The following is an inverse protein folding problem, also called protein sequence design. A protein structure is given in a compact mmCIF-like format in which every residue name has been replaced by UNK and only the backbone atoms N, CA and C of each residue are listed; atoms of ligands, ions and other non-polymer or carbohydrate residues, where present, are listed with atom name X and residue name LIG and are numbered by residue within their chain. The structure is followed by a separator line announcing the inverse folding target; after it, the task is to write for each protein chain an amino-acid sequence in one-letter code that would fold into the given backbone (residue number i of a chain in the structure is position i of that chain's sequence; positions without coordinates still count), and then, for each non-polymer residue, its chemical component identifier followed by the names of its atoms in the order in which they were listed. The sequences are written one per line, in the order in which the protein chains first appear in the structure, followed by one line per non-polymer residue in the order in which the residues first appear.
data_IF_129538520368
#
_entry.id   IF_129538520368
#
_cell.length_a   1.000
_cell.length_b   1.000
_cell.length_c   1.000
_cell.angle_alpha   90.00
_cell.angle_beta   90.00
_cell.angle_gamma   90.00
#
_symmetry.space_group_name_H-M   'P 1'
#
loop_
_entity.id
_entity.type
_entity.pdbx_description
1 polymer ?
#
# COMPACT_ATOMS: atom_id res chain seq x y z
N UNK A 1 0.47 20.68 9.85
CA UNK A 1 1.23 20.68 8.39
C UNK A 1 1.82 19.44 8.37
N UNK A 2 1.16 18.54 7.89
CA UNK A 2 2.09 17.56 7.19
C UNK A 2 2.28 17.41 5.80
N UNK A 3 3.84 18.04 6.49
CA UNK A 3 4.72 17.65 4.60
C UNK A 3 4.49 16.83 4.10
N UNK A 4 3.98 16.02 2.91
CA UNK A 4 4.58 15.06 1.90
C UNK A 4 6.04 14.43 2.44
N UNK A 5 5.97 13.27 3.30
CA UNK A 5 6.58 12.57 3.80
C UNK A 5 7.49 11.82 2.98
N UNK A 6 8.73 11.87 2.45
CA UNK A 6 9.09 11.23 1.41
C UNK A 6 8.95 9.90 1.38
N UNK A 7 8.25 8.98 0.58
CA UNK A 7 7.89 7.68 -0.02
C UNK A 7 9.47 6.90 -0.26
N UNK A 8 9.57 6.48 0.36
CA UNK A 8 10.72 5.59 0.26
C UNK A 8 9.99 3.63 -0.11
N UNK A 9 10.19 3.78 -1.28
CA UNK A 9 9.87 1.97 -1.65
C UNK A 9 11.18 1.43 -1.44
N UNK A 10 11.33 1.13 -0.67
CA UNK A 10 12.44 -0.19 -0.60
C UNK A 10 12.11 -1.38 -0.50
N UNK A 11 12.16 -1.80 -2.20
CA UNK A 11 11.50 -3.28 -2.72
C UNK A 11 12.74 -3.90 -2.44
N UNK A 12 13.48 -4.71 -1.13
CA UNK A 12 13.74 -5.75 -1.13
C UNK A 12 14.40 -7.09 -2.35
N UNK A 13 14.19 -6.60 -3.51
CA UNK A 13 14.18 -7.35 -4.60
C UNK A 13 16.22 -6.90 -5.34
N UNK A 14 17.02 -8.01 -4.92
CA UNK A 14 18.32 -7.49 -5.64
C UNK A 14 17.87 -7.92 -7.54
N UNK A 15 17.35 -8.96 -8.09
CA UNK A 15 17.25 -9.31 -8.83
C UNK A 15 15.84 -9.77 -9.59
N UNK A 16 15.11 -8.72 -9.39
CA UNK A 16 13.28 -8.84 -9.91
C UNK A 16 13.36 -7.68 -10.90
N UNK A 17 12.41 -8.50 -12.27
CA UNK A 17 11.78 -7.05 -13.32
C UNK A 17 10.96 -5.73 -12.25
N UNK A 18 11.08 -5.05 -13.25
CA UNK A 18 10.10 -3.46 -12.95
C UNK A 18 8.94 -4.08 -12.48
N UNK A 19 8.82 -3.86 -11.33
CA UNK A 19 7.25 -3.83 -10.33
C UNK A 19 6.40 -2.31 -11.44
N UNK A 20 5.13 -2.57 -11.48
CA UNK A 20 4.18 -1.50 -12.45
C UNK A 20 3.21 -1.04 -11.76
N UNK A 21 3.50 0.22 -11.38
CA UNK A 21 2.07 0.67 -10.62
C UNK A 21 1.20 1.50 -11.78
N UNK A 22 -0.10 1.40 -11.97
CA UNK A 22 -0.78 1.99 -12.99
C UNK A 22 -2.12 2.41 -12.55
N UNK A 23 -2.52 4.32 -11.84
CA UNK A 23 -3.27 4.66 -12.24
C UNK A 23 -3.57 5.33 -10.22
N UNK A 24 -2.23 5.38 -9.96
CA UNK A 24 -1.99 5.95 -8.35
C UNK A 24 -1.94 7.13 -8.31
N UNK A 25 -2.02 8.27 -9.28
CA UNK A 25 -2.03 9.04 -9.10
C UNK A 25 -3.01 10.05 -7.99
N UNK A 26 -4.26 9.73 -8.36
CA UNK A 26 -5.39 10.41 -7.38
C UNK A 26 -4.97 9.21 -5.73
N UNK A 27 -4.55 8.46 -5.90
CA UNK A 27 -4.14 7.80 -4.24
C UNK A 27 -3.02 8.91 -3.32
N UNK A 28 -2.41 9.50 -4.00
CA UNK A 28 -1.77 10.74 -2.97
C UNK A 28 -2.55 11.66 -2.94
N UNK A 29 -3.83 12.06 -3.67
CA UNK A 29 -4.71 12.94 -3.21
C UNK A 29 -6.00 12.45 -1.95
N UNK A 30 -5.92 11.23 -2.09
CA UNK A 30 -6.97 10.44 -0.84
C UNK A 30 -5.69 10.20 0.31
N UNK A 31 -4.90 10.43 0.18
CA UNK A 31 -3.72 9.97 1.42
C UNK A 31 -3.72 11.90 1.92
N UNK A 32 -3.62 12.73 1.38
CA UNK A 32 -3.22 14.26 1.70
C UNK A 32 -4.59 14.85 2.17
N UNK A 33 -5.96 13.89 2.16
CA UNK A 33 -6.90 14.09 2.88
C UNK A 33 -7.33 14.10 4.06
N UNK A 34 -6.14 12.84 4.80
CA UNK A 34 -6.59 12.43 6.00
C UNK A 34 -6.13 13.18 6.60
N UNK A 35 -6.74 13.82 7.78
CA UNK A 35 -5.99 14.37 8.81
C UNK A 35 -6.99 13.30 10.47
N UNK A 36 -6.68 12.33 10.55
CA UNK A 36 -7.49 11.70 11.96
C UNK A 36 -6.48 11.35 12.67
N UNK A 37 -7.17 11.98 14.06
CA UNK A 37 -6.40 12.10 15.29
C UNK A 37 -6.47 10.01 15.83
N UNK A 38 -6.44 9.31 15.05
CA UNK A 38 -6.40 8.06 15.23
C UNK A 38 -4.37 7.51 15.09
N UNK A 39 -4.38 6.71 15.73
CA UNK A 39 -2.99 5.94 15.17
C UNK A 39 -3.07 4.67 13.99
N UNK A 40 -3.76 4.79 13.21
CA UNK A 40 -4.44 3.89 11.94
C UNK A 40 -5.96 4.76 11.62
N UNK A 41 -5.55 4.52 10.00
CA UNK A 41 -6.34 4.73 9.03
C UNK A 41 -6.92 3.61 7.96
N UNK A 42 -8.33 3.15 7.38
CA UNK A 42 -8.54 2.15 6.19
C UNK A 42 -9.73 2.72 5.31
N UNK A 43 -8.94 2.20 4.35
CA UNK A 43 -9.88 2.59 2.70
C UNK A 43 -10.04 1.76 2.13
N UNK A 44 -11.28 1.60 1.70
CA UNK A 44 -11.85 0.23 0.95
C UNK A 44 -11.99 1.16 0.00
N UNK A 45 -11.90 0.85 -1.54
CA UNK A 45 -12.26 0.94 -2.35
C UNK A 45 -13.88 -0.06 -3.11
N UNK A 46 -14.75 0.52 -3.27
CA UNK A 46 -15.72 -0.61 -4.06
C UNK A 46 -15.69 -0.55 -5.53
N UNK A 47 -16.22 -1.38 -5.88
CA UNK A 47 -16.61 -1.36 -7.39
C UNK A 47 -16.95 -0.30 -8.30
N UNK A 48 -17.64 0.35 -7.82
CA UNK A 48 -18.36 1.64 -8.42
C UNK A 48 -17.53 2.89 -8.68
N UNK A 49 -16.19 2.78 -8.40
CA UNK A 49 -15.18 3.19 -8.16
C UNK A 49 -14.44 3.14 -9.80
N UNK A 50 -14.64 2.25 -10.52
CA UNK A 50 -13.99 1.19 -11.53
C UNK A 50 -13.71 2.52 -12.86
N UNK A 51 -13.95 3.73 -12.69
CA UNK A 51 -13.49 4.36 -13.83
C UNK A 51 -11.61 5.00 -13.14
N UNK A 52 -11.23 4.32 -12.44
CA UNK A 52 -9.55 4.61 -11.65
C UNK A 52 -9.24 3.14 -10.89
N UNK A 53 -9.09 2.56 -11.99
CA UNK A 53 -8.55 1.08 -11.32
C UNK A 53 -6.88 1.21 -11.20
N UNK A 54 -6.72 1.15 -10.46
CA UNK A 54 -5.29 0.96 -9.66
C UNK A 54 -4.81 -0.50 -9.77
N UNK A 55 -3.51 -0.95 -10.49
CA UNK A 55 -2.98 -1.98 -10.74
C UNK A 55 -1.61 -2.09 -10.67
N UNK A 56 -1.31 -3.61 -10.50
CA UNK A 56 0.07 -3.72 -9.75
C UNK A 56 0.30 -5.09 -10.61
N UNK A 57 1.41 -4.90 -11.41
CA UNK A 57 2.12 -5.79 -11.85
C UNK A 57 3.72 -5.51 -12.25
N UNK A 58 4.22 -6.74 -12.58
CA UNK A 58 5.70 -7.06 -12.98
C UNK A 58 6.66 -7.64 -11.62
N UNK A 59 7.90 -7.24 -11.34
CA UNK A 59 8.66 -8.63 -10.23
C UNK A 59 8.51 -9.46 -10.37
N UNK A 60 8.11 -10.07 -9.04
CA UNK A 60 7.86 -11.41 -8.79
C UNK A 60 6.49 -11.53 -9.00
N UNK A 61 5.56 -10.89 -9.66
CA UNK A 61 3.71 -11.26 -9.55
C UNK A 61 3.42 -11.73 -10.42
N UNK A 62 3.03 -12.94 -11.12
CA UNK A 62 3.12 -14.27 -12.32
C UNK A 62 1.07 -13.05 -12.48
N UNK A 63 0.41 -12.54 -12.30
CA UNK A 63 -0.61 -11.63 -12.48
C UNK A 63 -0.32 -10.53 -12.53
N UNK A 64 -1.69 -10.13 -12.69
CA UNK A 64 -2.38 -8.16 -12.33
C UNK A 64 -3.00 -8.35 -10.88
N UNK A 65 -2.99 -7.57 -10.52
CA UNK A 65 -3.58 -7.47 -9.08
C UNK A 65 -4.16 -5.35 -8.91
N UNK A 66 -5.39 -5.84 -9.23
CA UNK A 66 -6.30 -4.55 -8.41
C UNK A 66 -6.27 -4.18 -6.84
N UNK A 67 -6.07 -2.66 -7.00
CA UNK A 67 -6.09 -2.07 -5.73
C UNK A 67 -7.32 -2.35 -5.00
N UNK A 68 -7.64 -3.09 -3.24
CA UNK A 68 -8.74 -3.08 -3.10
C UNK A 68 -8.79 -2.24 -1.68
N UNK A 69 -8.51 -2.00 -0.82
CA UNK A 69 -7.65 -1.53 0.03
C UNK A 69 -6.45 -0.62 0.42
N UNK A 70 -6.60 0.18 1.13
CA UNK A 70 -5.10 0.71 2.00
C UNK A 70 -5.37 0.95 3.53
N UNK A 71 -4.29 0.53 4.13
CA UNK A 71 -4.30 1.16 5.42
C UNK A 71 -2.88 1.61 6.16
N UNK A 72 -2.95 2.34 6.75
CA UNK A 72 -1.64 3.58 7.00
C UNK A 72 -1.51 2.95 8.92
N UNK A 73 -0.53 2.75 9.13
CA UNK A 73 -0.45 3.04 10.82
C UNK A 73 0.74 3.89 10.88
N UNK A 74 0.43 5.20 11.63
CA UNK A 74 1.61 5.61 12.55
C UNK A 74 1.17 5.92 13.99
N UNK A 75 2.71 6.47 14.56
CA UNK A 75 2.90 6.20 16.27
C UNK A 75 2.85 8.27 16.13
N UNK A 76 3.14 7.96 17.65
CA UNK A 76 3.73 9.80 18.40
C UNK A 76 4.35 9.91 17.82
N UNK A 77 5.47 9.64 17.72
CA UNK A 77 6.56 9.91 17.46
C UNK A 77 7.71 9.49 16.41
N UNK A 78 9.11 9.87 16.05
CA UNK A 78 8.86 9.87 14.82
C UNK A 78 10.01 8.55 14.43
N UNK A 79 9.95 7.82 15.52
CA UNK A 79 11.15 6.13 15.17
C UNK A 79 10.35 5.23 15.85
N UNK A 80 8.41 5.06 15.60
CA UNK A 80 7.70 4.30 16.41
C UNK A 80 6.10 4.63 15.40
N UNK A 81 6.09 3.87 14.70
CA UNK A 81 4.78 4.09 14.17
C UNK A 81 4.40 2.88 12.93
N UNK A 82 5.76 2.41 12.47
CA UNK A 82 5.49 1.20 11.44
C UNK A 82 5.24 -0.01 12.09
N UNK A 83 4.32 -0.92 11.19
CA UNK A 83 4.17 -2.21 11.92
C UNK A 83 5.48 -2.97 11.82
N UNK A 84 6.17 -3.23 10.78
CA UNK A 84 7.46 -3.69 10.40
C UNK A 84 8.48 -3.11 10.61
N UNK A 85 9.98 -3.44 10.63
CA UNK A 85 11.04 -2.63 11.13
C UNK A 85 12.00 -2.72 9.79
N UNK A 86 12.76 -1.85 9.40
CA UNK A 86 13.86 -2.17 8.57
C UNK A 86 15.08 -1.96 9.27
N UNK A 87 16.14 -3.25 9.37
CA UNK A 87 17.47 -3.54 10.47
C UNK A 87 17.08 -3.40 11.85
N UNK A 88 15.68 -3.38 12.24
CA UNK A 88 15.36 -3.20 13.10
C UNK A 88 15.19 -1.79 13.74
N UNK A 89 14.77 -1.09 12.69
CA UNK A 89 14.39 0.02 12.98
C UNK A 89 12.99 0.61 12.75
N UNK A 90 12.10 0.58 13.49
CA UNK A 90 10.59 1.21 13.35
C UNK A 90 10.97 2.92 12.43
N UNK A 91 9.86 2.78 11.59
CA UNK A 91 9.54 4.25 10.70
C UNK A 91 8.42 4.72 11.81
N UNK A 92 8.46 6.49 11.66
CA UNK A 92 7.29 7.04 11.87
C UNK A 92 5.99 6.41 11.28
N UNK A 93 5.59 6.06 10.27
CA UNK A 93 4.47 5.66 9.36
C UNK A 93 4.95 4.50 8.21
N UNK A 94 4.07 3.62 8.84
CA UNK A 94 3.82 2.63 7.48
C UNK A 94 2.29 2.26 6.86
N UNK A 95 2.31 2.71 5.29
CA UNK A 95 1.13 2.64 4.94
C UNK A 95 0.91 0.69 4.05
N UNK A 96 0.13 0.06 3.92
CA UNK A 96 -0.35 -1.20 3.54
C UNK A 96 -1.32 -0.73 2.21
N UNK A 97 -0.64 -0.39 1.06
CA UNK A 97 -1.74 -1.32 -0.44
C UNK A 97 -1.72 -2.78 -0.19
N UNK A 98 -3.36 -2.82 -0.21
CA UNK A 98 -3.81 -4.34 -0.77
C UNK A 98 -4.53 -4.57 -1.52
N UNK A 99 -3.71 -5.42 -2.46
CA UNK A 99 -4.49 -6.00 -3.95
C UNK A 99 -4.84 -7.04 -4.39
N UNK A 100 -5.72 -7.16 -4.72
CA UNK A 100 -6.55 -8.51 -5.17
C UNK A 100 -6.06 -9.11 -6.75
N UNK A 101 -5.75 -10.64 -6.55
CA UNK A 101 -5.56 -10.82 -8.13
C UNK A 101 -7.22 -10.63 -8.65
N UNK A 102 -6.72 -10.32 -10.21
CA UNK A 102 -7.51 -9.93 -10.96
C UNK A 102 -8.07 -11.40 -11.33
N UNK A 103 -8.18 -12.43 -11.16
CA UNK A 103 -8.45 -13.87 -11.72
C UNK A 103 -9.64 -14.23 -10.50
N UNK A 104 -9.80 -13.23 -9.02
CA UNK A 104 -10.77 -13.86 -8.66
C UNK A 104 -11.71 -12.27 -8.50
N UNK A 105 -13.33 -12.84 -8.83
CA UNK A 105 -13.76 -11.88 -8.83
C UNK A 105 -14.07 -10.65 -7.24
N UNK A 106 -14.21 -11.93 -6.10
CA UNK A 106 -14.73 -11.51 -4.98
C UNK A 106 -12.93 -11.47 -4.01
N UNK A 107 -12.77 -10.74 -2.79
CA UNK A 107 -11.57 -11.01 -1.48
C UNK A 107 -12.43 -11.99 -1.12
N UNK A 108 -13.24 -12.51 -0.62
CA UNK A 108 -13.67 -13.97 -0.31
C UNK A 108 -12.96 -15.30 -0.55
N UNK A 109 -13.32 -14.82 -2.14
CA UNK A 109 -12.60 -15.93 -3.17
C UNK A 109 -10.98 -15.99 -2.99
N UNK A 110 -10.55 -15.33 -3.03
CA UNK A 110 -9.20 -14.30 -3.35
C UNK A 110 -8.10 -15.61 -2.07
N UNK A 111 -8.99 -14.53 -0.85
CA UNK A 111 -8.20 -15.15 0.29
C UNK A 111 -7.74 -16.73 0.32
N UNK A 112 -8.18 -17.66 0.26
CA UNK A 112 -8.51 -19.22 -0.49
C UNK A 112 -7.42 -19.53 -1.41
N UNK A 113 -6.40 -18.80 -1.74
CA UNK A 113 -5.82 -18.89 -2.60
C UNK A 113 -4.15 -18.18 -2.16
N UNK A 114 -3.28 -19.45 -2.38
CA UNK A 114 -2.16 -18.34 -1.96
C UNK A 114 -1.51 -17.09 -2.48
N UNK A 115 -1.65 -16.95 -3.99
CA UNK A 115 -1.44 -16.02 -5.15
C UNK A 115 -3.07 -14.91 -5.48
N UNK A 116 -3.73 -15.06 -3.87
CA UNK A 116 -5.23 -14.25 -4.22
C UNK A 116 -4.75 -12.42 -3.98
N UNK A 117 -3.70 -12.63 -2.54
CA UNK A 117 -3.66 -11.02 -2.68
C UNK A 117 -1.99 -10.80 -2.77
N UNK A 118 -1.37 -9.55 -2.90
CA UNK A 118 -0.44 -8.69 -2.99
C UNK A 118 -0.86 -7.40 -2.02
N UNK A 119 0.40 -7.64 -0.86
CA UNK A 119 0.75 -5.86 -0.56
C UNK A 119 1.95 -5.67 -0.29
N UNK A 120 1.52 -4.51 -0.87
CA UNK A 120 2.59 -3.19 -1.11
C UNK A 120 2.90 -2.83 0.20
N UNK A 121 3.97 -3.16 1.18
CA UNK A 121 4.28 -1.65 2.16
C UNK A 121 5.03 -1.16 1.87
N UNK A 122 4.73 0.70 2.60
CA UNK A 122 5.91 1.66 2.20
C UNK A 122 5.71 2.83 3.17
N UNK A 123 6.84 2.77 3.76
CA UNK A 123 7.72 3.56 4.97
C UNK A 123 7.64 4.93 4.74
N UNK A 124 7.73 5.65 5.71
CA UNK A 124 8.15 7.09 5.93
C UNK A 124 9.09 7.64 6.78
N UNK A 125 9.68 8.68 6.28
CA UNK A 125 10.45 9.28 7.21
C UNK A 125 10.24 10.82 7.18
N UNK A 126 10.61 11.40 7.95
CA UNK A 126 10.24 12.39 8.30
C UNK A 126 11.92 13.35 7.66
N UNK A 127 11.14 14.61 6.81
CA UNK A 127 12.11 14.72 6.30
C UNK A 127 11.89 16.78 6.69
#
# INVERSE_FOLDING_TARGET
MASIVSIVMKMLCKHCCSIFFIGFSRFIEILSKFTHPSCHVCVVFNDEMSLFVSLLSGGPLASEYKLIQFHLHWGSGNNWGSEHMINGISCPAELHCVFINTKYATMETAITYSDGLSVVGIFFQVS
#
